data_IF_949048103605
#
_entry.id   IF_949048103605
#
_cell.length_a   1.000
_cell.length_b   1.000
_cell.length_c   1.000
_cell.angle_alpha   90.00
_cell.angle_beta   90.00
_cell.angle_gamma   90.00
#
_symmetry.space_group_name_H-M   'P 1'
#
loop_
_entity.id
_entity.type
_entity.pdbx_description
1 polymer ?
#
# COMPACT_ATOMS: atom_id res chain seq x y z
N UNK A 1 31.22 -10.64 2.78
CA UNK A 1 30.34 -9.75 2.94
C UNK A 1 28.90 -9.82 3.85
N UNK A 2 27.75 -10.30 2.80
CA UNK A 2 27.09 -10.57 3.16
C UNK A 2 26.27 -10.84 4.68
N UNK A 3 27.01 -11.85 5.14
CA UNK A 3 26.65 -12.45 6.60
C UNK A 3 26.88 -11.55 7.52
N UNK A 4 28.03 -10.66 7.29
CA UNK A 4 28.36 -9.94 8.49
C UNK A 4 27.12 -8.79 8.35
N UNK A 5 26.63 -7.68 7.03
CA UNK A 5 25.52 -7.39 6.92
C UNK A 5 24.60 -7.51 8.01
N UNK A 6 23.92 -8.97 7.33
CA UNK A 6 22.62 -9.57 8.12
C UNK A 6 23.18 -9.58 9.72
N UNK A 7 24.19 -10.22 10.07
CA UNK A 7 23.98 -9.80 11.68
C UNK A 7 24.37 -7.86 11.90
N UNK A 8 24.75 -7.83 11.49
CA UNK A 8 24.81 -6.00 11.98
C UNK A 8 23.28 -5.50 11.70
N UNK A 9 22.54 -5.78 10.97
CA UNK A 9 21.17 -5.34 10.88
C UNK A 9 20.56 -6.08 12.28
N UNK A 10 20.42 -7.05 12.14
CA UNK A 10 20.16 -8.00 13.07
C UNK A 10 20.61 -7.75 14.55
N UNK A 11 21.48 -6.78 14.70
CA UNK A 11 22.05 -6.61 16.39
C UNK A 11 21.42 -5.00 16.02
N UNK A 12 21.09 -4.20 15.44
CA UNK A 12 20.39 -2.94 15.18
C UNK A 12 18.67 -2.91 15.43
N UNK A 13 18.00 -4.26 15.44
CA UNK A 13 17.00 -4.44 15.26
C UNK A 13 16.66 -5.05 16.93
N UNK A 14 17.72 -6.05 17.31
CA UNK A 14 18.03 -6.25 19.00
C UNK A 14 17.68 -5.28 20.00
N UNK A 15 18.46 -3.96 19.72
CA UNK A 15 18.81 -2.78 20.62
C UNK A 15 17.64 -1.44 19.87
N UNK A 16 16.74 -1.40 18.83
CA UNK A 16 16.17 -0.50 18.75
C UNK A 16 15.03 -0.53 19.44
N UNK A 17 14.33 0.96 19.83
CA UNK A 17 12.95 0.34 20.64
C UNK A 17 12.01 0.65 20.05
N UNK A 18 11.86 1.05 18.63
CA UNK A 18 10.57 0.88 17.91
C UNK A 18 11.59 0.38 16.36
N UNK A 19 10.78 -0.18 15.60
CA UNK A 19 10.86 -0.42 14.10
C UNK A 19 9.60 0.29 13.27
N UNK A 20 10.07 1.44 12.21
CA UNK A 20 8.91 1.47 11.50
C UNK A 20 9.96 1.47 9.89
N UNK A 21 8.36 0.76 9.45
CA UNK A 21 8.74 0.04 7.81
C UNK A 21 8.33 1.32 6.99
N UNK A 22 8.66 1.68 5.84
CA UNK A 22 8.05 2.61 4.61
C UNK A 22 8.36 1.10 3.58
N UNK A 23 7.15 0.80 3.23
CA UNK A 23 6.68 0.13 1.97
C UNK A 23 6.50 0.20 0.25
N UNK A 24 6.81 0.15 -0.15
CA UNK A 24 6.09 0.40 -1.96
C UNK A 24 6.20 -1.00 -3.01
N UNK A 25 5.84 -0.42 -3.87
CA UNK A 25 4.93 -1.76 -4.95
C UNK A 25 6.30 -2.73 -4.74
N UNK A 26 7.19 -2.56 -4.59
CA UNK A 26 8.59 -3.76 -5.11
C UNK A 26 8.38 -4.74 -3.79
N UNK A 27 7.79 -4.12 -2.31
CA UNK A 27 7.07 -5.21 -1.87
C UNK A 27 6.57 -6.42 -2.11
N UNK A 28 6.05 -6.08 -3.38
CA UNK A 28 4.67 -7.06 -3.40
C UNK A 28 5.13 -7.34 -4.86
N UNK A 29 6.09 -7.53 -5.48
CA UNK A 29 6.81 -7.95 -6.81
C UNK A 29 6.95 -9.26 -6.35
N UNK A 30 7.33 -10.50 -5.72
CA UNK A 30 7.09 -11.47 -5.62
C UNK A 30 6.24 -12.28 -5.26
N UNK A 31 5.01 -11.50 -4.51
CA UNK A 31 3.82 -11.65 -4.68
C UNK A 31 2.80 -11.85 -6.25
N UNK A 32 3.79 -11.20 -7.20
CA UNK A 32 3.06 -11.86 -8.45
C UNK A 32 1.99 -10.29 -9.45
N UNK A 33 1.92 -8.73 -8.18
CA UNK A 33 1.96 -8.05 -8.10
C UNK A 33 2.72 -7.05 -9.05
N UNK A 34 2.62 -6.56 -10.55
CA UNK A 34 3.19 -5.56 -11.55
C UNK A 34 3.74 -4.35 -10.65
N UNK A 35 4.72 -4.01 -10.65
CA UNK A 35 5.17 -3.05 -10.00
C UNK A 35 4.94 -1.39 -11.23
N UNK A 36 5.15 -0.18 -10.65
CA UNK A 36 4.96 0.91 -11.57
C UNK A 36 6.41 1.09 -12.42
N UNK A 37 7.29 0.13 -12.42
CA UNK A 37 9.19 0.26 -13.25
C UNK A 37 8.33 -0.73 -13.83
N UNK A 38 7.76 -1.66 -14.32
CA UNK A 38 7.52 -2.41 -15.21
C UNK A 38 6.42 -1.85 -16.07
N UNK A 39 6.60 -0.85 -17.16
CA UNK A 39 5.63 0.17 -17.97
C UNK A 39 5.14 -0.61 -19.29
N UNK A 40 5.61 -1.62 -19.03
CA UNK A 40 5.47 -2.50 -20.54
C UNK A 40 4.47 -3.52 -20.52
N UNK A 41 4.07 -3.88 -18.93
CA UNK A 41 2.77 -4.16 -18.62
C UNK A 41 1.87 -4.16 -18.31
N UNK A 42 0.77 -4.58 -18.65
CA UNK A 42 -0.39 -3.43 -17.85
C UNK A 42 -0.79 -2.75 -17.77
N UNK A 43 -2.00 -1.75 -17.35
CA UNK A 43 -2.61 -0.40 -17.46
C UNK A 43 -1.27 0.76 -17.86
N UNK A 44 -0.51 0.44 -16.69
CA UNK A 44 0.70 1.63 -17.15
C UNK A 44 1.34 1.81 -18.30
N UNK A 45 1.59 0.74 -18.84
CA UNK A 45 2.20 0.95 -20.54
C UNK A 45 0.84 2.02 -21.21
N UNK A 46 -0.15 1.87 -21.19
CA UNK A 46 -1.26 3.02 -21.98
C UNK A 46 -1.69 3.82 -20.86
N UNK A 47 -0.98 5.19 -21.33
CA UNK A 47 -0.84 6.55 -21.09
C UNK A 47 -2.97 6.90 -21.16
N UNK A 48 -3.67 6.36 -21.88
CA UNK A 48 -4.87 6.55 -21.96
C UNK A 48 -5.58 6.25 -21.17
N UNK A 49 -5.22 4.86 -20.75
CA UNK A 49 -6.05 3.84 -19.48
C UNK A 49 -5.59 4.10 -18.35
N UNK A 50 -4.19 5.25 -18.39
CA UNK A 50 -4.15 5.81 -16.78
C UNK A 50 -4.81 7.14 -16.78
N UNK A 51 -5.23 7.82 -17.56
CA UNK A 51 -5.87 9.06 -17.67
C UNK A 51 -7.55 8.70 -17.47
N UNK A 52 -7.75 7.41 -17.81
CA UNK A 52 -9.29 6.78 -17.49
C UNK A 52 -9.12 6.46 -15.87
N UNK A 53 -8.45 5.75 -15.81
CA UNK A 53 -8.27 4.91 -14.78
C UNK A 53 -7.82 5.46 -13.19
N UNK A 54 -6.56 6.29 -13.39
CA UNK A 54 -5.73 6.93 -12.58
C UNK A 54 -6.05 8.20 -12.02
N UNK A 55 -7.74 8.46 -12.89
CA UNK A 55 -7.91 9.77 -12.03
C UNK A 55 -9.02 9.45 -11.99
N UNK A 56 -9.80 11.44 -11.14
CA UNK A 56 -11.13 11.08 -10.88
C UNK A 56 -11.81 11.19 -11.88
N UNK A 57 -10.84 12.02 -13.05
CA UNK A 57 -12.03 12.37 -14.14
C UNK A 57 -12.61 11.44 -14.93
N UNK A 58 -11.81 10.18 -14.99
CA UNK A 58 -11.84 8.86 -15.72
C UNK A 58 -13.09 8.37 -15.20
N UNK A 59 -13.20 8.68 -13.62
CA UNK A 59 -14.56 7.79 -13.30
C UNK A 59 -15.85 8.29 -13.27
N UNK A 60 -15.58 9.47 -13.83
CA UNK A 60 -16.87 10.70 -13.58
C UNK A 60 -17.58 10.28 -15.18
N UNK A 61 -16.45 10.31 -16.32
CA UNK A 61 -16.40 10.57 -17.70
C UNK A 61 -16.74 9.00 -18.28
N UNK A 62 -16.85 7.94 -17.31
CA UNK A 62 -16.85 6.49 -18.01
C UNK A 62 -16.92 5.38 -17.12
N UNK A 63 -17.57 5.10 -15.76
CA UNK A 63 -17.83 4.61 -14.79
C UNK A 63 -17.12 3.36 -15.12
N UNK A 64 -18.28 2.67 -15.77
CA UNK A 64 -18.43 1.59 -16.44
C UNK A 64 -16.86 1.00 -17.14
N UNK A 65 -16.02 2.36 -17.56
CA UNK A 65 -14.90 1.30 -18.48
C UNK A 65 -13.81 1.34 -17.32
N UNK A 66 -13.89 2.33 -16.49
CA UNK A 66 -12.66 2.58 -15.45
C UNK A 66 -13.15 1.13 -13.68
N UNK A 67 -14.21 0.88 -13.97
CA UNK A 67 -14.52 -0.28 -13.60
C UNK A 67 -13.94 -1.41 -13.78
N UNK A 68 -14.37 -1.73 -14.70
CA UNK A 68 -13.29 -3.07 -15.94
C UNK A 68 -12.13 -3.22 -15.54
N UNK A 69 -11.42 -1.87 -16.27
CA UNK A 69 -10.08 -1.35 -16.22
C UNK A 69 -9.74 -2.01 -14.41
N UNK A 70 -10.30 -1.41 -13.42
CA UNK A 70 -9.81 -2.00 -12.15
C UNK A 70 -10.15 -2.87 -11.79
N UNK A 71 -11.06 -3.91 -12.01
CA UNK A 71 -11.18 -5.45 -11.62
C UNK A 71 -10.07 -6.01 -12.73
N UNK A 72 -10.03 -5.67 -13.79
CA UNK A 72 -8.92 -7.00 -14.64
C UNK A 72 -7.49 -6.40 -14.27
N UNK A 73 -7.07 -5.45 -14.07
CA UNK A 73 -5.24 -5.12 -13.99
C UNK A 73 -5.09 -4.99 -12.26
N UNK A 74 -6.12 -4.49 -11.36
CA UNK A 74 -5.58 -4.30 -10.13
C UNK A 74 -6.41 -5.38 -8.87
N UNK A 75 -7.92 -5.57 -9.19
CA UNK A 75 -8.87 -6.04 -8.24
C UNK A 75 -8.68 -7.71 -8.05
N UNK A 76 -8.21 -8.64 -9.81
CA UNK A 76 -8.42 -9.81 -9.69
C UNK A 76 -6.92 -10.29 -9.74
N UNK A 77 -5.65 -9.47 -9.73
CA UNK A 77 -4.52 -9.54 -10.03
C UNK A 77 -4.36 -9.58 -8.30
N UNK A 78 -4.74 -8.73 -7.40
CA UNK A 78 -4.04 -8.43 -5.99
C UNK A 78 -4.99 -9.52 -5.34
N UNK A 79 -6.74 -9.83 -5.62
CA UNK A 79 -7.10 -11.35 -4.91
C UNK A 79 -6.55 -12.35 -5.12
N UNK A 80 -5.94 -12.79 -5.74
CA UNK A 80 -4.96 -14.11 -6.61
C UNK A 80 -3.75 -14.25 -5.79
N UNK A 81 -2.92 -12.87 -5.81
CA UNK A 81 -1.76 -12.60 -4.36
C UNK A 81 -1.57 -13.02 -3.43
N UNK A 82 -0.42 -13.60 -3.01
CA UNK A 82 -0.40 -14.61 -1.37
C UNK A 82 0.51 -13.28 -1.18
N UNK A 83 0.36 -12.87 0.36
CA UNK A 83 2.18 -12.72 1.16
C UNK A 83 2.81 -13.67 0.76
N UNK A 84 4.00 -12.94 0.25
CA UNK A 84 5.11 -13.74 0.11
C UNK A 84 6.18 -13.58 1.59
N UNK A 85 7.45 -13.87 1.04
CA UNK A 85 8.65 -14.30 2.38
C UNK A 85 8.64 -13.05 3.28
N UNK A 86 8.30 -12.04 2.39
CA UNK A 86 8.52 -10.67 2.95
C UNK A 86 7.79 -9.99 3.86
N UNK A 87 6.31 -10.26 3.73
CA UNK A 87 5.23 -9.88 4.25
C UNK A 87 5.39 -11.05 5.48
N UNK A 88 5.87 -12.34 5.21
CA UNK A 88 5.62 -13.22 6.69
C UNK A 88 6.55 -12.86 7.74
N UNK A 89 8.06 -12.32 7.11
CA UNK A 89 8.81 -12.22 7.93
C UNK A 89 8.95 -10.48 8.82
N UNK A 90 7.90 -9.71 8.32
CA UNK A 90 8.19 -8.33 8.76
C UNK A 90 6.68 -8.86 9.89
N UNK A 91 5.61 -9.45 9.43
CA UNK A 91 4.86 -10.18 10.33
C UNK A 91 4.89 -10.69 12.11
N UNK A 92 5.98 -11.64 11.44
CA UNK A 92 6.93 -12.30 12.49
C UNK A 92 7.74 -11.47 13.31
N UNK A 93 8.35 -10.82 12.72
CA UNK A 93 9.12 -9.16 13.31
C UNK A 93 8.12 -8.50 14.32
N UNK A 94 7.29 -8.10 13.45
CA UNK A 94 6.08 -7.50 14.85
C UNK A 94 5.89 -8.07 16.13
N UNK A 95 5.42 -9.65 15.48
CA UNK A 95 5.43 -10.05 17.05
C UNK A 95 6.29 -10.65 17.91
N UNK A 96 7.57 -10.62 17.81
CA UNK A 96 9.30 -10.77 18.04
C UNK A 96 9.10 -9.55 19.24
N UNK A 97 8.74 -8.30 18.38
CA UNK A 97 8.99 -6.96 19.11
C UNK A 97 8.53 -6.66 19.80
N UNK A 98 6.94 -7.21 19.93
CA UNK A 98 5.44 -6.82 20.80
C UNK A 98 5.99 -7.89 22.19
N UNK A 99 6.80 -9.12 22.19
CA UNK A 99 7.14 -10.06 23.13
C UNK A 99 8.06 -9.15 23.95
N UNK A 100 9.03 -8.36 23.22
CA UNK A 100 10.46 -7.76 24.20
C UNK A 100 9.44 -6.41 24.49
N UNK A 101 8.31 -6.40 24.64
CA UNK A 101 7.61 -4.80 24.96
C UNK A 101 7.84 -3.86 23.84
N UNK A 102 8.54 -4.02 22.76
CA UNK A 102 8.74 -3.17 21.66
C UNK A 102 7.95 -2.85 20.44
N UNK A 103 8.05 -1.80 19.93
CA UNK A 103 6.98 -1.59 19.21
C UNK A 103 7.18 -1.41 17.38
N UNK A 104 6.54 -1.88 16.30
CA UNK A 104 6.57 -2.36 14.88
C UNK A 104 5.17 -1.10 14.34
N UNK A 105 5.69 -0.38 13.26
CA UNK A 105 4.61 0.35 12.36
C UNK A 105 4.57 0.12 10.61
N UNK A 106 3.96 -0.80 9.93
CA UNK A 106 4.55 -0.46 8.90
C UNK A 106 3.48 0.85 8.11
N UNK A 107 3.95 1.55 7.23
CA UNK A 107 3.44 2.47 6.41
C UNK A 107 3.53 2.26 5.19
N UNK A 108 2.43 2.06 4.12
CA UNK A 108 2.59 1.45 2.80
C UNK A 108 2.36 2.00 2.10
N UNK A 109 2.16 2.48 0.67
CA UNK A 109 2.09 2.91 -0.27
C UNK A 109 1.29 1.71 -1.16
N UNK A 110 0.91 0.72 -0.57
CA UNK A 110 0.52 -0.62 -1.50
C UNK A 110 -1.18 0.01 -0.81
N UNK A 111 -1.75 -0.74 -2.26
CA UNK A 111 -3.63 -0.87 -2.16
C UNK A 111 -4.10 -2.11 -2.11
N UNK A 112 -3.04 -3.74 -1.57
CA UNK A 112 -3.15 -4.67 -1.79
C UNK A 112 -3.46 -5.47 -0.46
N UNK A 113 -3.35 -4.59 1.12
CA UNK A 113 -3.29 -5.61 1.64
C UNK A 113 -2.74 -6.64 2.13
N UNK A 114 -1.65 -7.11 1.77
CA UNK A 114 -0.86 -8.32 1.80
C UNK A 114 -0.10 -7.82 3.34
N UNK A 115 0.08 -6.92 3.62
CA UNK A 115 0.83 -6.93 5.08
C UNK A 115 0.04 -7.07 5.97
N UNK A 116 -1.54 -6.78 6.20
CA UNK A 116 -2.44 -7.50 6.81
C UNK A 116 -2.80 -8.94 6.53
N UNK A 117 -2.70 -9.33 5.32
CA UNK A 117 -2.98 -10.77 5.17
C UNK A 117 -1.60 -11.42 5.87
N UNK A 118 -0.73 -10.93 5.87
CA UNK A 118 0.35 -11.87 6.30
C UNK A 118 0.44 -11.84 8.17
N UNK A 119 -0.55 -10.98 8.87
CA UNK A 119 0.00 -11.00 10.02
C UNK A 119 -0.24 -9.38 10.50
N UNK A 120 0.22 -8.67 10.17
CA UNK A 120 0.90 -7.56 10.70
C UNK A 120 -0.70 -6.48 11.17
N UNK A 121 -0.29 -6.01 12.18
CA UNK A 121 -1.46 -5.42 13.11
C UNK A 121 -1.42 -4.10 13.03
N UNK A 122 -0.08 -2.90 12.64
CA UNK A 122 -0.12 -1.92 12.66
C UNK A 122 0.23 -1.54 11.08
N UNK A 123 -0.58 -0.95 10.37
CA UNK A 123 -0.36 -1.00 9.00
C UNK A 123 -1.16 0.71 8.66
N UNK A 124 -0.67 1.22 8.28
CA UNK A 124 -1.02 2.65 7.63
C UNK A 124 -1.12 2.55 6.28
N UNK A 125 -2.21 2.50 5.31
CA UNK A 125 -2.61 2.38 4.20
C UNK A 125 -2.41 3.79 3.39
N UNK A 126 -1.15 4.52 3.10
CA UNK A 126 -1.39 6.38 2.81
C UNK A 126 -1.99 6.22 1.70
N UNK A 127 -2.37 5.30 0.67
CA UNK A 127 -3.08 5.75 -0.78
C UNK A 127 -4.00 4.69 -0.73
N UNK A 128 -4.90 4.11 0.36
CA UNK A 128 -5.96 3.53 0.56
C UNK A 128 -5.52 2.08 0.20
N UNK A 129 -7.03 1.73 -0.10
CA UNK A 129 -6.84 0.19 0.04
C UNK A 129 -7.79 -0.39 -1.34
N UNK A 130 -7.38 -1.26 -2.22
CA UNK A 130 -8.32 -1.81 -2.97
C UNK A 130 -10.18 -2.64 -2.10
N UNK A 131 -9.98 -2.89 -1.23
CA UNK A 131 -10.73 -3.95 -0.28
C UNK A 131 -11.77 -2.90 0.32
N UNK A 132 -11.89 -1.64 0.19
CA UNK A 132 -12.89 -0.75 0.46
C UNK A 132 -13.14 0.15 -0.56
N UNK A 133 -14.26 0.52 -0.86
CA UNK A 133 -15.40 1.32 -1.52
C UNK A 133 -15.94 2.84 -1.06
N UNK A 134 -15.66 3.42 -1.81
CA UNK A 134 -16.29 5.00 -1.83
C UNK A 134 -17.18 5.74 -2.65
N UNK A 135 -18.12 6.42 -2.49
CA UNK A 135 -18.74 7.11 -2.96
C UNK A 135 -18.03 7.66 -4.13
N UNK A 136 -17.69 7.76 -5.25
CA UNK A 136 -17.44 8.64 -6.39
C UNK A 136 -17.61 10.16 -6.23
N UNK A 137 -19.42 10.60 -5.85
CA UNK A 137 -19.50 11.92 -5.96
C UNK A 137 -19.08 12.36 -4.38
N UNK A 138 -19.07 11.97 -3.50
CA UNK A 138 -19.19 12.10 -1.80
C UNK A 138 -18.22 12.22 -1.32
N UNK A 139 -17.07 10.99 -1.50
CA UNK A 139 -16.49 10.11 -0.97
C UNK A 139 -16.87 9.71 0.60
N UNK A 140 -18.23 9.45 0.55
CA UNK A 140 -18.58 9.15 1.90
C UNK A 140 -17.58 7.93 1.49
N UNK A 141 -17.23 7.36 2.98
CA UNK A 141 -16.74 6.02 2.90
C UNK A 141 -17.75 5.72 3.47
N UNK A 142 -18.36 4.44 2.24
CA UNK A 142 -19.43 3.22 3.00
C UNK A 142 -18.65 2.33 3.47
N UNK A 143 -18.96 2.27 4.90
CA UNK A 143 -18.76 1.38 5.97
C UNK A 143 -19.57 0.28 5.41
N UNK A 144 -18.74 -0.30 4.21
CA UNK A 144 -19.31 -1.53 4.16
C UNK A 144 -18.58 -2.61 4.57
N UNK A 145 -19.66 -2.90 5.79
CA UNK A 145 -19.77 -4.18 6.84
C UNK A 145 -20.10 -5.16 5.55
N UNK A 146 -21.06 -4.78 4.90
CA UNK A 146 -20.96 -5.60 3.86
C UNK A 146 -20.37 -5.47 2.69
N UNK A 147 -19.50 -6.40 2.80
CA UNK A 147 -18.54 -6.71 2.05
C UNK A 147 -18.67 -6.94 0.60
N UNK A 148 -19.27 -7.19 -0.25
CA UNK A 148 -19.70 -7.71 -1.36
C UNK A 148 -18.28 -8.26 -2.54
N UNK A 149 -17.31 -7.63 -1.53
CA UNK A 149 -16.39 -8.09 -2.17
C UNK A 149 -15.04 -8.33 -0.98
N UNK A 150 -15.47 -9.31 -0.20
CA UNK A 150 -14.79 -9.54 1.16
C UNK A 150 -13.17 -9.31 1.20
N UNK A 151 -12.94 -8.91 2.18
CA UNK A 151 -11.24 -9.23 2.80
C UNK A 151 -10.63 -10.32 2.45
N UNK A 152 -12.11 -11.25 2.98
CA UNK A 152 -11.62 -12.78 3.25
C UNK A 152 -11.59 -13.53 1.67
N UNK A 153 -10.22 -14.14 1.47
CA UNK A 153 -9.97 -14.73 -0.13
C UNK A 153 -10.65 -15.65 -0.37
N UNK A 154 -11.65 -16.23 0.94
CA UNK A 154 -12.39 -17.59 0.98
C UNK A 154 -13.61 -17.34 -0.12
N UNK A 155 -14.10 -15.71 -0.15
CA UNK A 155 -15.61 -15.58 -0.96
C UNK A 155 -14.99 -15.67 -2.43
N UNK A 156 -13.90 -15.39 -3.04
CA UNK A 156 -13.60 -14.96 -4.26
C UNK A 156 -13.21 -16.51 -4.95
N UNK A 157 -14.07 -17.02 -5.82
CA UNK A 157 -14.47 -17.86 -6.22
C UNK A 157 -13.71 -17.64 -7.73
N UNK A 158 -12.31 -17.72 -7.90
CA UNK A 158 -11.50 -17.67 -8.75
C UNK A 158 -12.26 -18.23 -10.44
N UNK A 159 -13.20 -19.01 -10.47
CA UNK A 159 -13.99 -19.95 -11.61
C UNK A 159 -15.10 -19.40 -11.59
N UNK A 160 -15.55 -18.73 -10.84
CA UNK A 160 -17.25 -17.98 -10.89
C UNK A 160 -17.24 -16.28 -10.48
N UNK A 161 -16.44 -15.89 -11.45
CA UNK A 161 -16.26 -14.23 -12.17
C UNK A 161 -17.54 -13.94 -12.12
N UNK A 162 -18.65 -14.08 -12.15
CA UNK A 162 -19.77 -13.33 -12.63
C UNK A 162 -20.09 -12.17 -11.47
N UNK A 163 -19.37 -12.41 -10.30
CA UNK A 163 -19.31 -10.99 -9.44
C UNK A 163 -18.79 -9.77 -9.76
N UNK A 164 -18.07 -10.06 -10.18
CA UNK A 164 -17.15 -8.87 -11.28
C UNK A 164 -17.51 -8.81 -12.72
N UNK A 165 -18.41 -9.54 -13.00
CA UNK A 165 -19.28 -9.04 -14.53
C UNK A 165 -20.11 -8.31 -14.46
N UNK A 166 -19.86 -7.22 -13.80
CA UNK A 166 -21.29 -6.31 -13.71
C UNK A 166 -20.42 -5.10 -14.92
N UNK A 167 -21.27 -4.66 -16.20
CA UNK A 167 -20.55 -3.91 -16.87
C UNK A 167 -20.43 -2.40 -15.98
N UNK A 168 -21.21 -2.00 -14.74
CA UNK A 168 -20.90 -0.67 -14.12
C UNK A 168 -20.86 -0.89 -12.61
N UNK A 169 -19.96 -0.25 -12.19
CA UNK A 169 -19.58 -0.10 -10.24
C UNK A 169 -20.89 -0.75 -9.71
N UNK A 170 -20.95 -1.03 -8.39
CA UNK A 170 -22.16 -0.73 -7.65
C UNK A 170 -22.45 0.79 -7.32
N UNK A 171 -23.72 0.85 -7.23
CA UNK A 171 -24.58 2.15 -6.73
C UNK A 171 -24.38 2.71 -5.19
N UNK A 172 -23.94 3.95 -4.71
CA UNK A 172 -23.90 4.18 -3.55
C UNK A 172 -25.24 3.90 -2.82
N UNK A 173 -25.17 3.46 -1.56
CA UNK A 173 -26.59 3.06 -0.93
C UNK A 173 -26.83 4.28 -0.27
N UNK A 174 -26.21 5.32 0.22
CA UNK A 174 -26.92 6.49 0.45
C UNK A 174 -28.16 7.14 -0.23
N UNK A 175 -29.32 7.05 0.18
CA UNK A 175 -30.46 8.24 -0.06
C UNK A 175 -30.27 9.34 -0.74
N UNK A 176 -30.88 9.18 -1.75
CA UNK A 176 -30.62 10.41 -2.65
C UNK A 176 -29.55 10.64 -3.37
N UNK A 177 -28.27 9.56 -3.24
CA UNK A 177 -27.06 9.97 -3.82
C UNK A 177 -27.53 8.67 -5.10
N UNK A 178 -27.75 8.76 -6.24
CA UNK A 178 -27.66 7.68 -7.13
C UNK A 178 -26.17 7.22 -7.97
N UNK A 179 -25.10 8.12 -7.27
CA UNK A 179 -23.39 7.91 -7.79
C UNK A 179 -23.45 6.33 -7.64
N UNK A 180 -22.20 6.04 -8.69
CA UNK A 180 -21.33 5.18 -8.58
C UNK A 180 -20.37 4.93 -7.57
N UNK A 181 -19.97 3.73 -7.03
CA UNK A 181 -18.67 3.56 -6.03
C UNK A 181 -17.43 3.41 -6.90
N UNK A 182 -16.66 3.40 -6.13
CA UNK A 182 -15.28 3.39 -7.00
C UNK A 182 -13.88 2.91 -5.39
N UNK A 183 -12.91 1.98 -6.18
CA UNK A 183 -12.07 1.28 -4.74
C UNK A 183 -11.74 2.92 -4.41
N UNK A 184 -11.25 2.52 -3.01
CA UNK A 184 -11.17 3.60 -1.99
C UNK A 184 -9.13 3.51 -1.92
N UNK A 185 -9.04 3.58 -3.49
CA UNK A 185 -7.62 3.81 -3.71
C UNK A 185 -7.10 5.60 -3.93
N UNK A 186 -6.29 6.34 -3.63
CA UNK A 186 -6.06 7.23 -3.83
C UNK A 186 -5.43 7.57 -5.43
N UNK A 187 -6.37 8.14 -6.16
CA UNK A 187 -6.49 8.75 -7.61
C UNK A 187 -5.55 9.78 -8.15
N UNK A 188 -4.88 9.74 -8.80
CA UNK A 188 -3.73 11.24 -9.22
C UNK A 188 -5.01 12.48 -9.13
N UNK A 189 -3.93 13.17 -8.48
CA UNK A 189 -4.47 14.39 -8.35
C UNK A 189 -5.50 14.73 -7.01
N UNK A 190 -5.55 13.42 -6.31
CA UNK A 190 -6.02 13.63 -5.02
C UNK A 190 -5.72 13.85 -3.78
N UNK A 191 -5.80 14.09 -2.69
CA UNK A 191 -5.20 14.08 -1.60
C UNK A 191 -5.23 13.00 -0.47
N UNK A 192 -3.98 12.62 0.13
CA UNK A 192 -3.89 11.06 0.94
C UNK A 192 -4.92 11.30 1.99
N UNK A 193 -5.42 9.91 2.36
CA UNK A 193 -6.48 9.60 3.10
C UNK A 193 -5.91 10.76 4.76
N UNK A 194 -6.74 11.50 5.28
CA UNK A 194 -6.40 12.25 6.46
C UNK A 194 -6.01 11.35 7.71
N UNK A 195 -6.41 10.35 8.00
CA UNK A 195 -6.03 9.62 9.24
C UNK A 195 -4.85 8.27 9.05
N UNK A 196 -4.89 7.51 7.93
CA UNK A 196 -2.91 7.30 7.91
C UNK A 196 -2.37 8.02 7.58
N UNK A 197 -2.21 8.96 7.11
CA UNK A 197 -0.88 9.88 6.32
C UNK A 197 -0.88 10.78 7.69
N UNK A 198 -1.65 11.34 8.49
CA UNK A 198 -1.22 11.93 10.24
C UNK A 198 -0.32 11.05 10.94
N UNK A 199 -1.31 9.66 10.99
CA UNK A 199 -0.21 8.66 11.66
C UNK A 199 0.76 8.14 10.79
N UNK A 200 0.79 8.16 9.98
CA UNK A 200 2.19 8.06 9.10
C UNK A 200 3.23 9.53 9.09
N UNK A 201 3.25 9.89 9.73
CA UNK A 201 3.73 11.88 9.59
C UNK A 201 3.91 11.45 11.25
N UNK A 202 2.96 11.19 12.18
CA UNK A 202 3.60 10.98 13.86
C UNK A 202 4.78 10.14 13.54
N UNK A 203 4.18 8.86 13.38
CA UNK A 203 5.32 7.69 13.35
C UNK A 203 6.64 8.07 13.10
N UNK A 204 6.73 8.81 11.66
CA UNK A 204 8.20 9.28 11.25
C UNK A 204 8.59 10.99 12.53
N UNK A 205 8.28 11.22 12.94
CA UNK A 205 8.38 12.75 13.65
C UNK A 205 9.02 12.05 15.27
N UNK A 206 8.47 10.61 15.56
CA UNK A 206 8.74 10.22 17.14
C UNK A 206 9.75 9.42 17.05
N UNK A 207 10.72 9.06 15.79
CA UNK A 207 11.78 8.14 15.15
C UNK A 207 13.03 8.97 16.28
N UNK A 208 13.96 8.23 17.41
CA UNK A 208 14.58 8.99 17.66
C UNK A 208 16.21 8.06 17.32
N UNK A 209 17.37 8.31 17.36
CA UNK A 209 18.64 7.67 17.41
C UNK A 209 18.51 6.11 17.68
N UNK A 210 17.89 5.76 18.75
CA UNK A 210 17.81 4.44 18.59
C UNK A 210 16.53 3.56 18.33
N UNK A 211 16.21 4.14 17.27
CA UNK A 211 14.72 3.57 16.23
C UNK A 211 15.19 2.92 15.11
N UNK A 212 14.85 2.39 14.40
CA UNK A 212 15.41 2.03 12.96
C UNK A 212 13.93 2.14 11.43
N UNK A 213 14.08 2.98 10.59
CA UNK A 213 13.62 2.95 9.72
C UNK A 213 13.64 1.84 8.42
N UNK A 214 13.20 0.76 8.07
CA UNK A 214 13.40 0.10 6.83
C UNK A 214 12.41 0.72 5.62
N UNK A 215 13.12 0.93 4.40
CA UNK A 215 12.55 1.17 3.38
C UNK A 215 12.06 0.77 2.26
N UNK A 216 11.15 0.00 2.07
CA UNK A 216 11.67 -1.81 1.25
C UNK A 216 10.43 -1.54 -0.20
N UNK A 217 11.38 -1.74 -1.20
CA UNK A 217 10.76 -1.90 -2.01
C UNK A 217 9.75 -0.31 -2.71
N UNK A 218 10.54 0.58 -2.84
CA UNK A 218 10.33 1.81 -3.07
C UNK A 218 10.87 2.50 -4.08
N UNK A 219 10.75 2.87 -4.81
CA UNK A 219 11.19 4.69 -5.72
C UNK A 219 11.72 5.24 -5.09
N UNK A 220 10.94 6.21 -3.84
CA UNK A 220 11.06 7.32 -4.07
C UNK A 220 10.62 8.30 -4.32
N UNK A 221 9.46 8.04 -6.05
CA UNK A 221 9.54 9.23 -6.57
C UNK A 221 8.33 9.83 -6.01
N UNK A 222 6.94 8.83 -5.72
CA UNK A 222 5.68 9.44 -5.31
C UNK A 222 5.22 10.02 -4.12
N UNK A 223 5.01 11.46 -4.22
CA UNK A 223 4.53 12.61 -3.39
C UNK A 223 3.30 12.53 -2.95
N UNK A 224 2.95 13.18 -1.80
CA UNK A 224 3.51 13.40 -1.02
C UNK A 224 4.47 12.35 0.12
N UNK A 225 4.02 11.05 -0.23
CA UNK A 225 4.80 10.04 0.77
C UNK A 225 6.28 9.65 0.99
N UNK A 226 6.69 10.06 -0.74
CA UNK A 226 8.26 9.70 -0.44
C UNK A 226 8.94 10.59 0.34
N UNK A 227 8.16 11.82 0.94
CA UNK A 227 8.56 12.61 1.59
C UNK A 227 8.55 11.95 3.20
N UNK A 228 8.09 10.99 3.56
CA UNK A 228 8.46 10.77 5.01
C UNK A 228 9.84 10.33 5.32
N UNK A 229 10.21 9.15 4.24
CA UNK A 229 11.76 8.91 4.53
C UNK A 229 12.77 9.80 4.26
N UNK A 230 12.58 10.78 3.52
CA UNK A 230 13.42 11.91 3.31
C UNK A 230 13.37 13.10 5.03
N UNK A 231 12.30 13.16 5.14
CA UNK A 231 12.41 14.12 6.65
C UNK A 231 12.87 13.15 7.72
N UNK A 232 13.19 11.15 7.67
CA UNK A 232 13.64 11.11 8.79
C UNK A 232 15.27 11.44 8.75
N UNK A 233 15.92 11.21 7.29
CA UNK A 233 17.00 11.06 6.44
C UNK A 233 17.30 12.24 7.00
N UNK A 234 16.68 13.71 6.65
CA UNK A 234 17.09 15.10 6.62
C UNK A 234 17.71 15.08 8.23
N UNK A 235 16.62 15.01 8.97
CA UNK A 235 16.88 14.80 11.02
C UNK A 235 17.47 13.69 11.55
N UNK A 236 18.55 13.02 10.18
CA UNK A 236 19.28 12.21 10.96
C UNK A 236 18.92 11.55 12.59
N UNK A 237 17.40 11.33 12.15
CA UNK A 237 16.35 11.02 13.83
C UNK A 237 16.72 9.51 13.95
N UNK A 238 16.69 8.80 13.27
CA UNK A 238 17.24 6.96 13.20
C UNK A 238 18.08 6.63 12.65
N UNK A 239 18.48 4.78 12.22
CA UNK A 239 19.11 4.49 11.50
C UNK A 239 18.30 3.86 10.71
N UNK A 240 18.31 4.18 9.21
CA UNK A 240 17.61 3.87 8.08
C UNK A 240 18.44 2.91 7.53
N UNK A 241 17.51 1.91 7.01
CA UNK A 241 17.88 0.63 6.06
C UNK A 241 16.84 0.45 4.77
N UNK A 242 17.85 0.75 3.59
CA UNK A 242 16.94 0.42 2.02
C UNK A 242 17.06 -0.49 1.93
N UNK A 243 16.28 -1.68 1.11
CA UNK A 243 15.72 -3.03 0.88
C UNK A 243 15.54 -2.75 -0.46
N UNK A 244 16.47 -2.64 -1.50
CA UNK A 244 15.50 -2.54 -2.97
C UNK A 244 16.78 -3.27 -3.65
N UNK A 245 16.20 -3.93 -4.91
CA UNK A 245 17.26 -4.50 -5.75
C UNK A 245 18.20 -3.47 -6.97
N UNK A 246 17.88 -2.02 -6.77
CA UNK A 246 18.27 -1.31 -7.88
C UNK A 246 18.14 0.49 -6.62
N UNK A 247 19.55 0.99 -6.67
CA UNK A 247 19.17 2.11 -6.08
C UNK A 247 18.01 3.19 -6.48
N UNK A 248 17.57 3.61 -5.47
CA UNK A 248 16.30 4.52 -5.55
C UNK A 248 16.70 6.01 -5.76
N UNK A 249 15.56 6.72 -5.24
CA UNK A 249 15.93 8.42 -5.56
C UNK A 249 16.64 8.88 -3.76
N UNK A 250 16.13 7.63 -2.75
CA UNK A 250 15.87 8.01 -1.42
C UNK A 250 17.75 7.56 -1.18
N UNK A 251 18.55 6.55 -1.80
CA UNK A 251 19.45 6.62 -1.72
C UNK A 251 20.29 6.93 -1.09
N UNK A 252 20.25 8.02 -2.28
CA UNK A 252 21.10 9.46 -2.08
C UNK A 252 21.03 10.40 -1.33
N UNK A 253 19.74 10.62 -0.20
CA UNK A 253 19.38 10.93 0.78
C UNK A 253 19.74 10.50 2.21
N UNK A 254 19.81 9.50 2.20
CA UNK A 254 19.76 8.00 3.40
C UNK A 254 21.87 8.15 3.54
N UNK A 255 22.36 7.64 2.50
CA UNK A 255 24.08 8.33 2.15
C UNK A 255 24.69 8.95 3.37
#
# INVERSE_FOLDING_TARGET
>A
EDMNQFSNIAALIKNCNRVVVFSGAGMSAESGISTFRQPEVGVWANKLGLAYFGTPFGWWLSPGLAWKTYLSYFRNPIAKAKPNAGHCALAELEELLKEEGKSMTIITQNVDALHQRAGSTIVHEVHGTVYRHICSKHKHLHDYQVNPIGLDATDYDPENDEFFSTKNPPKCSNDNCNSYLRPDAVLFTEGLPDEPWMKSCAAIRELTSEDVLFVIGTSGVVYPAASLPERAAQNKSCKIIEINPERSKLTNCIE
#
